data_IF_331304579397
#
_entry.id   IF_331304579397
#
_cell.length_a   1.000
_cell.length_b   1.000
_cell.length_c   1.000
_cell.angle_alpha   90.00
_cell.angle_beta   90.00
_cell.angle_gamma   90.00
#
_symmetry.space_group_name_H-M   'P 1'
#
loop_
_entity.id
_entity.type
_entity.pdbx_description
1 polymer ?
#
# COMPACT_ATOMS: atom_id res chain seq x y z
N UNK A 1 3.18 31.63 -11.93
CA UNK A 1 3.03 30.84 -10.92
C UNK A 1 3.40 29.60 -11.16
N UNK A 2 4.16 28.37 -10.87
CA UNK A 2 4.61 27.41 -11.13
C UNK A 2 4.44 26.80 -9.78
N UNK A 3 3.57 25.83 -9.66
CA UNK A 3 3.59 24.48 -8.30
C UNK A 3 4.82 23.70 -9.00
N UNK A 4 5.60 23.83 -7.20
CA UNK A 4 6.19 23.04 -7.33
C UNK A 4 5.90 22.01 -7.04
N UNK A 5 5.76 20.98 -8.01
CA UNK A 5 5.63 19.28 -7.70
C UNK A 5 6.37 19.02 -6.10
N UNK A 6 5.42 18.75 -5.30
CA UNK A 6 5.87 18.17 -3.62
C UNK A 6 6.40 17.14 -3.89
N UNK A 7 7.42 16.78 -4.04
CA UNK A 7 8.02 15.11 -4.39
C UNK A 7 7.37 14.42 -3.10
N UNK A 8 6.88 15.28 -1.59
CA UNK A 8 6.49 14.54 -0.57
C UNK A 8 5.14 13.45 -0.72
N UNK A 9 4.58 13.87 -1.60
CA UNK A 9 3.38 13.16 -1.98
C UNK A 9 3.33 12.33 -3.01
N UNK A 10 4.64 12.20 -3.62
CA UNK A 10 5.06 11.13 -4.59
C UNK A 10 5.62 9.59 -3.88
N UNK A 11 5.00 8.99 -3.49
CA UNK A 11 5.62 7.60 -2.86
C UNK A 11 5.85 7.01 -4.01
N UNK A 12 7.33 6.99 -4.44
CA UNK A 12 8.04 6.26 -5.05
C UNK A 12 8.37 5.48 -4.58
N UNK A 13 7.50 4.52 -3.59
CA UNK A 13 7.53 3.40 -3.37
C UNK A 13 6.35 2.78 -4.28
N UNK A 14 6.90 1.95 -5.21
CA UNK A 14 6.28 1.29 -6.31
C UNK A 14 5.32 0.60 -5.86
N UNK A 15 3.92 0.75 -6.62
CA UNK A 15 3.00 0.38 -6.67
C UNK A 15 2.90 -1.25 -6.71
N UNK A 16 3.78 -1.82 -6.06
CA UNK A 16 3.36 -3.36 -6.16
C UNK A 16 2.65 -3.88 -5.33
N UNK A 17 1.79 -4.73 -5.78
CA UNK A 17 1.01 -5.09 -4.47
C UNK A 17 1.62 -5.84 -3.50
N UNK A 18 1.45 -6.10 -1.98
CA UNK A 18 2.54 -6.31 -1.20
C UNK A 18 2.20 -8.16 -1.56
N UNK A 19 3.06 -8.62 -1.40
CA UNK A 19 2.78 -10.27 -1.35
C UNK A 19 2.22 -10.81 -0.35
N UNK A 20 1.22 -11.49 -0.50
CA UNK A 20 0.62 -11.97 1.22
C UNK A 20 1.43 -12.73 1.64
N UNK A 21 1.34 -12.54 3.24
CA UNK A 21 2.86 -13.56 4.02
C UNK A 21 1.64 -15.46 4.40
N UNK A 22 0.44 -14.89 3.76
CA UNK A 22 -0.27 -15.95 4.23
C UNK A 22 -0.60 -17.14 3.57
N UNK A 23 -0.25 -16.91 1.70
CA UNK A 23 -0.20 -17.73 0.56
C UNK A 23 0.53 -17.58 -0.14
N UNK A 24 1.31 -16.38 -0.05
CA UNK A 24 2.19 -15.92 -1.41
C UNK A 24 1.84 -15.53 -2.51
N UNK A 25 0.35 -15.40 -2.26
CA UNK A 25 -0.14 -14.28 -3.18
C UNK A 25 0.30 -12.97 -3.69
N UNK A 26 -0.05 -12.61 -5.08
CA UNK A 26 0.60 -11.08 -5.52
C UNK A 26 -1.03 -10.09 -5.37
N UNK A 27 -1.73 -11.24 -5.53
CA UNK A 27 -3.40 -10.45 -5.88
C UNK A 27 -3.74 -9.61 -4.68
N UNK A 28 -3.23 -8.41 -4.54
CA UNK A 28 -3.52 -7.84 -3.44
C UNK A 28 -3.59 -6.51 -3.54
N UNK A 29 -4.82 -5.74 -2.96
CA UNK A 29 -5.31 -4.15 -2.77
C UNK A 29 -4.76 -3.69 -1.72
N UNK A 30 -4.78 -2.35 -2.04
CA UNK A 30 -4.16 -1.84 -0.16
C UNK A 30 -5.28 -0.26 -0.35
N UNK A 31 -5.90 -0.93 0.68
CA UNK A 31 -7.64 -0.51 1.32
C UNK A 31 -7.52 1.07 1.94
N UNK A 32 -6.26 1.39 2.57
CA UNK A 32 -5.74 2.88 2.95
C UNK A 32 -4.87 3.80 2.28
N UNK A 33 -4.84 4.29 1.38
CA UNK A 33 -4.31 4.92 0.57
C UNK A 33 -3.75 6.19 1.50
N UNK A 34 -4.06 6.98 2.66
CA UNK A 34 -4.19 8.13 2.75
C UNK A 34 -4.67 8.28 4.43
N UNK A 35 -3.96 7.88 5.31
CA UNK A 35 -4.57 8.90 7.09
C UNK A 35 -3.50 9.22 7.39
N UNK A 36 -3.75 10.59 7.77
CA UNK A 36 -2.44 11.30 8.12
C UNK A 36 -1.80 10.83 9.63
N UNK A 37 -1.91 9.63 10.00
CA UNK A 37 -1.39 8.77 11.24
C UNK A 37 -0.98 7.70 9.92
N UNK A 38 0.71 8.45 10.21
CA UNK A 38 1.82 7.28 9.52
C UNK A 38 1.96 5.77 10.08
N UNK A 39 2.31 4.64 9.40
CA UNK A 39 2.49 3.65 9.60
C UNK A 39 2.04 2.20 9.51
N UNK A 40 0.89 2.14 8.91
CA UNK A 40 -0.35 0.81 8.60
C UNK A 40 -0.64 1.00 7.71
N UNK A 41 -0.12 0.68 6.52
CA UNK A 41 -1.02 0.29 5.31
C UNK A 41 -1.59 -1.12 5.36
N UNK A 42 -2.84 -1.42 5.47
CA UNK A 42 -4.02 -1.99 5.50
C UNK A 42 -4.15 -2.57 3.79
N UNK A 43 -3.68 -4.01 3.79
CA UNK A 43 -3.78 -4.86 2.43
C UNK A 43 -4.92 -5.85 2.61
N UNK A 44 -5.43 -5.96 1.23
CA UNK A 44 -6.55 -7.09 1.03
C UNK A 44 -5.84 -8.17 0.54
N UNK A 45 -5.80 -9.40 0.57
CA UNK A 45 -5.75 -10.33 -0.29
C UNK A 45 -6.86 -11.35 -0.97
N UNK A 46 -6.90 -11.05 -2.40
CA UNK A 46 -8.11 -11.92 -3.12
C UNK A 46 -7.93 -13.63 -3.32
N UNK A 47 -6.40 -13.93 -3.43
CA UNK A 47 -6.13 -15.09 -3.06
C UNK A 47 -6.56 -15.67 -1.69
N UNK A 48 -6.23 -15.60 -0.48
CA UNK A 48 -6.86 -16.41 0.32
C UNK A 48 -8.01 -15.39 1.08
N UNK A 49 -8.61 -14.50 0.54
CA UNK A 49 -9.21 -13.29 0.93
C UNK A 49 -9.16 -12.80 2.61
N UNK A 50 -7.76 -12.83 2.70
CA UNK A 50 -7.81 -12.40 4.30
C UNK A 50 -6.74 -11.11 3.85
N UNK A 51 -7.49 -9.67 4.83
CA UNK A 51 -6.60 -8.61 4.95
C UNK A 51 -4.91 -8.78 6.14
N UNK A 52 -4.20 -7.92 5.60
CA UNK A 52 -3.29 -8.34 5.92
C UNK A 52 -2.66 -6.88 6.61
N UNK A 53 -1.12 -6.40 7.23
CA UNK A 53 -0.76 -5.08 7.40
C UNK A 53 0.10 -5.33 6.75
N UNK A 54 0.93 -4.53 6.02
CA UNK A 54 2.25 -4.42 5.41
C UNK A 54 3.04 -3.36 6.11
N UNK A 55 3.91 -3.56 6.47
CA UNK A 55 4.91 -2.93 7.12
C UNK A 55 5.84 -2.57 6.01
N UNK A 56 5.71 -0.91 5.51
CA UNK A 56 6.90 -0.69 4.44
C UNK A 56 7.94 0.10 4.82
#
# INVERSE_FOLDING_TARGET
>A
MRRLSDPSVTTTGETAGAQCPYCDGTNTDREHPKGPSLCRSMHYCHDCEEPFEKFG
#
